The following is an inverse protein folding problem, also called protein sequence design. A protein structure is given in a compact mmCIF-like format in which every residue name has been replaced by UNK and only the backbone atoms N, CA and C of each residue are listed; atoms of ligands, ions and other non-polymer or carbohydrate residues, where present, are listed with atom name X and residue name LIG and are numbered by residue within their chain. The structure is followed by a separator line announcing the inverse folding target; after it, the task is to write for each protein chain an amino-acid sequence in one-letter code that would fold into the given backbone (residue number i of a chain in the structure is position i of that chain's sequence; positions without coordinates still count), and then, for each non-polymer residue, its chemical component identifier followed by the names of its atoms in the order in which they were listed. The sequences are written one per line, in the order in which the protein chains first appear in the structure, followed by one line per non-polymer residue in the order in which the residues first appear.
data_IF_164163818630
#
_entry.id   IF_164163818630
#
_cell.length_a   1.000
_cell.length_b   1.000
_cell.length_c   1.000
_cell.angle_alpha   90.00
_cell.angle_beta   90.00
_cell.angle_gamma   90.00
#
_symmetry.space_group_name_H-M   'P 1'
#
loop_
_entity.id
_entity.type
_entity.pdbx_description
1 polymer ?
#
# COMPACT_ATOMS: atom_id res chain seq x y z
N UNK A 1 -34.92 -20.93 -14.25
CA UNK A 1 -34.68 -19.90 -13.13
C UNK A 1 -32.93 -19.30 -12.94
N UNK A 2 -32.88 -18.35 -13.86
CA UNK A 2 -31.15 -17.47 -13.89
C UNK A 2 -30.71 -16.86 -12.45
N UNK A 3 -29.96 -17.70 -12.18
CA UNK A 3 -28.74 -16.93 -11.23
C UNK A 3 -28.41 -15.76 -11.37
N UNK A 4 -29.07 -14.63 -11.28
CA UNK A 4 -28.61 -13.20 -11.31
C UNK A 4 -27.21 -13.03 -10.43
N UNK A 5 -25.83 -13.61 -11.44
CA UNK A 5 -24.98 -13.13 -10.51
C UNK A 5 -25.41 -11.54 -10.27
N UNK A 6 -25.33 -11.34 -8.85
CA UNK A 6 -24.60 -9.99 -8.67
C UNK A 6 -22.91 -9.37 -9.06
N UNK A 7 -22.96 -8.33 -9.48
CA UNK A 7 -22.59 -8.03 -10.15
C UNK A 7 -21.90 -7.30 -9.13
N UNK A 8 -20.75 -8.21 -8.25
CA UNK A 8 -19.77 -7.41 -7.19
C UNK A 8 -19.05 -6.49 -7.64
N UNK A 9 -19.35 -5.09 -7.42
CA UNK A 9 -18.56 -4.14 -8.21
C UNK A 9 -17.24 -4.56 -7.90
N UNK A 10 -16.00 -4.48 -8.82
CA UNK A 10 -14.37 -5.02 -8.92
C UNK A 10 -13.85 -3.45 -8.21
N UNK A 11 -13.69 -3.68 -6.96
CA UNK A 11 -13.00 -2.50 -6.41
C UNK A 11 -11.84 -2.02 -7.71
N UNK A 12 -11.84 -0.42 -7.59
CA UNK A 12 -10.17 0.36 -8.41
C UNK A 12 -8.94 0.43 -7.82
N UNK A 13 -8.31 -0.05 -8.26
CA UNK A 13 -6.39 0.26 -8.03
C UNK A 13 -6.12 1.51 -8.51
N UNK A 14 -5.09 1.70 -8.29
CA UNK A 14 -3.93 2.33 -9.23
C UNK A 14 -2.75 1.80 -9.09
N UNK A 15 -1.89 1.63 -10.14
CA UNK A 15 -0.78 1.34 -10.36
C UNK A 15 0.00 2.19 -11.72
N UNK A 16 1.05 2.40 -11.09
CA UNK A 16 1.92 3.08 -11.80
C UNK A 16 2.03 3.95 -12.99
N UNK A 17 0.34 5.17 -12.72
CA UNK A 17 -0.10 6.07 -13.14
C UNK A 17 -1.61 5.82 -13.68
N UNK A 18 -1.68 4.64 -13.77
CA UNK A 18 -2.93 4.22 -14.17
C UNK A 18 -4.45 3.37 -13.03
N UNK A 19 -5.40 3.34 -13.30
CA UNK A 19 -6.48 2.92 -12.67
C UNK A 19 -6.95 1.64 -13.46
N UNK A 20 -7.19 0.67 -12.66
CA UNK A 20 -7.16 -0.97 -13.23
C UNK A 20 -8.47 -1.48 -12.33
N UNK A 21 -9.28 -2.17 -12.86
CA UNK A 21 -10.17 -3.66 -12.09
C UNK A 21 -8.82 -4.12 -11.19
N UNK A 22 -9.31 -4.82 -9.91
CA UNK A 22 -8.26 -5.72 -8.90
C UNK A 22 -8.05 -6.30 -9.23
N UNK A 23 -8.99 -6.92 -10.75
CA UNK A 23 -8.48 -8.74 -11.26
C UNK A 23 -7.78 -8.05 -12.40
N UNK A 24 -7.27 -6.88 -13.13
CA UNK A 24 -6.59 -6.46 -14.15
C UNK A 24 -5.34 -6.01 -13.63
N UNK A 25 -5.32 -5.34 -12.37
CA UNK A 25 -3.83 -5.05 -11.80
C UNK A 25 -2.68 -5.74 -11.58
N UNK A 26 -1.56 -5.85 -12.39
CA UNK A 26 -0.72 -6.94 -12.20
C UNK A 26 0.79 -6.33 -12.07
N UNK A 27 2.07 -6.75 -11.12
CA UNK A 27 3.08 -6.53 -11.07
C UNK A 27 4.32 -7.79 -11.55
N UNK A 28 5.08 -6.92 -11.90
CA UNK A 28 6.47 -8.58 -12.34
C UNK A 28 6.34 -8.93 -11.08
N UNK A 29 6.64 -9.92 -11.38
CA UNK A 29 7.23 -11.03 -10.39
C UNK A 29 8.73 -10.73 -10.12
N UNK A 30 9.62 -10.48 -10.89
CA UNK A 30 11.00 -9.68 -10.33
C UNK A 30 10.52 -8.29 -9.83
N UNK A 31 9.38 -8.02 -9.20
CA UNK A 31 9.38 -6.79 -8.37
C UNK A 31 10.10 -6.64 -7.14
N UNK A 32 11.09 -6.26 -6.96
CA UNK A 32 11.94 -6.05 -5.78
C UNK A 32 10.84 -5.92 -4.38
N UNK A 33 9.91 -5.48 -4.29
CA UNK A 33 9.22 -5.22 -3.10
C UNK A 33 8.54 -7.03 -3.04
N UNK A 34 8.24 -7.46 -4.09
CA UNK A 34 8.18 -9.06 -3.69
C UNK A 34 8.58 -9.82 -3.44
N UNK A 35 10.61 -9.87 -4.13
CA UNK A 35 11.23 -10.56 -4.40
C UNK A 35 12.17 -10.59 -2.99
N UNK A 36 12.26 -8.97 -2.22
CA UNK A 36 13.10 -8.91 -1.43
C UNK A 36 12.34 -7.83 0.00
N UNK A 37 11.38 -8.10 -0.22
CA UNK A 37 10.36 -6.28 0.39
C UNK A 37 11.29 -5.41 0.18
N UNK A 38 12.08 -5.07 -0.80
CA UNK A 38 12.49 -3.78 -0.86
C UNK A 38 11.48 -2.67 -1.45
N UNK A 39 11.02 -1.91 -0.21
CA UNK A 39 9.78 -1.38 -0.49
C UNK A 39 9.52 -0.36 0.79
N UNK A 40 8.80 0.81 0.29
CA UNK A 40 8.18 1.12 1.78
C UNK A 40 6.54 1.51 1.49
N UNK A 41 5.41 1.36 2.68
CA UNK A 41 4.39 1.89 2.77
C UNK A 41 4.10 2.59 3.75
N UNK A 42 2.57 3.16 3.12
CA UNK A 42 1.64 3.91 3.86
C UNK A 42 0.36 3.38 4.27
N UNK A 43 0.14 3.91 5.31
CA UNK A 43 -1.76 3.68 5.16
C UNK A 43 -2.84 4.70 5.57
N UNK A 44 -3.20 5.59 4.68
CA UNK A 44 -3.98 6.36 5.03
C UNK A 44 -5.87 5.98 5.84
N UNK A 45 -5.99 6.60 6.89
CA UNK A 45 -7.39 6.73 7.49
C UNK A 45 -8.37 6.98 6.25
N UNK A 46 -9.45 6.35 6.33
CA UNK A 46 -11.16 7.57 5.51
C UNK A 46 -12.01 7.73 6.53
N UNK A 47 -12.33 8.58 6.74
CA UNK A 47 -13.67 9.53 7.87
C UNK A 47 -14.05 9.97 7.18
N UNK A 48 -15.52 9.72 6.97
CA UNK A 48 -16.44 10.40 6.03
C UNK A 48 -16.06 11.05 4.82
N UNK A 49 -15.66 9.83 4.20
CA UNK A 49 -15.09 10.19 2.96
C UNK A 49 -13.87 10.86 3.01
N UNK A 50 -13.17 11.52 4.01
CA UNK A 50 -12.32 12.56 3.75
C UNK A 50 -10.88 11.58 4.42
N UNK A 51 -9.71 12.00 3.75
CA UNK A 51 -8.17 11.55 4.11
C UNK A 51 -8.03 12.22 5.37
N UNK A 52 -7.47 10.99 6.52
CA UNK A 52 -6.83 11.48 7.21
C UNK A 52 -5.27 11.46 7.90
N UNK A 53 -4.83 12.80 8.37
CA UNK A 53 -3.42 13.16 8.66
C UNK A 53 -2.84 12.71 6.92
N UNK A 54 -2.81 13.21 6.04
CA UNK A 54 -2.35 12.76 4.59
C UNK A 54 -1.02 13.30 4.48
N UNK A 55 -0.95 14.68 5.18
CA UNK A 55 0.38 15.69 5.05
C UNK A 55 0.96 14.65 5.92
N UNK A 56 0.78 14.28 7.60
CA UNK A 56 2.11 13.16 8.04
C UNK A 56 1.95 12.09 7.64
N UNK A 57 1.28 11.50 6.38
CA UNK A 57 1.41 10.27 5.91
C UNK A 57 2.37 10.57 4.88
N UNK A 58 2.17 11.55 3.84
CA UNK A 58 3.11 12.30 3.09
C UNK A 58 4.53 12.33 3.31
N UNK A 59 4.96 13.26 4.81
CA UNK A 59 6.25 13.54 4.92
C UNK A 59 6.68 12.47 5.57
N UNK A 60 6.26 11.78 6.01
CA UNK A 60 6.73 9.91 6.42
C UNK A 60 7.25 9.05 5.26
N UNK A 61 6.64 8.86 4.20
CA UNK A 61 6.77 8.18 2.97
C UNK A 61 7.65 8.89 2.18
N UNK A 62 7.77 10.18 2.23
CA UNK A 62 9.14 10.83 1.72
C UNK A 62 10.20 10.53 2.39
N UNK A 63 10.60 10.92 3.73
CA UNK A 63 11.14 10.64 4.63
C UNK A 63 12.27 8.88 4.62
N UNK A 64 11.10 7.77 4.64
CA UNK A 64 11.13 6.60 4.30
C UNK A 64 11.58 6.52 2.89
N UNK A 65 11.45 6.94 1.68
CA UNK A 65 12.24 7.04 0.42
C UNK A 65 13.31 7.27 0.33
N UNK A 66 13.75 8.38 1.02
CA UNK A 66 14.74 8.84 0.98
C UNK A 66 16.07 8.13 1.88
N UNK A 67 15.66 7.61 3.01
CA UNK A 67 16.19 6.68 4.14
C UNK A 67 16.80 5.43 3.32
N UNK A 68 16.43 5.16 1.96
CA UNK A 68 16.41 4.23 1.04
C UNK A 68 17.30 4.09 -0.08
N UNK A 69 17.30 5.29 -0.08
CA UNK A 69 17.39 5.75 -1.71
C UNK A 69 16.47 5.20 -2.93
N UNK A 70 15.31 5.04 -2.24
CA UNK A 70 14.19 5.00 -3.35
C UNK A 70 14.18 6.81 -4.40
N UNK A 71 14.27 6.90 -5.62
CA UNK A 71 13.70 8.01 -5.94
C UNK A 71 11.99 8.04 -5.98
N UNK A 72 11.30 9.27 -5.37
CA UNK A 72 9.91 9.21 -5.40
C UNK A 72 9.53 9.56 -6.60
N UNK A 73 8.59 8.67 -7.46
CA UNK A 73 8.20 9.12 -8.75
C UNK A 73 6.84 9.62 -8.54
N UNK A 74 5.88 10.10 -7.59
CA UNK A 74 4.68 10.71 -7.76
C UNK A 74 5.07 12.18 -6.79
N UNK A 75 4.44 13.26 -7.23
CA UNK A 75 4.60 14.40 -6.67
C UNK A 75 3.54 14.21 -5.52
N UNK A 76 3.32 15.36 -4.26
CA UNK A 76 2.98 15.10 -2.92
C UNK A 76 0.89 15.58 -3.53
N UNK A 77 1.40 16.82 -4.76
CA UNK A 77 -0.22 16.97 -5.23
C UNK A 77 -0.92 15.74 -5.90
N UNK A 78 -0.14 15.30 -6.54
CA UNK A 78 -0.75 14.17 -7.84
C UNK A 78 -0.98 13.09 -6.88
N UNK A 79 0.03 12.48 -5.71
CA UNK A 79 -0.19 11.54 -5.07
C UNK A 79 -1.80 11.64 -3.92
N UNK A 80 -2.11 12.77 -3.32
CA UNK A 80 -3.16 13.42 -2.83
C UNK A 80 -4.58 13.46 -3.76
N UNK A 81 -4.35 13.77 -4.93
CA UNK A 81 -5.40 13.66 -6.04
C UNK A 81 -5.55 12.03 -6.22
N UNK A 82 -4.77 11.16 -6.42
CA UNK A 82 -4.95 9.69 -6.31
C UNK A 82 -5.50 8.95 -5.28
N UNK A 83 -5.37 9.57 -4.14
CA UNK A 83 -5.61 9.05 -2.86
C UNK A 83 -7.18 9.56 -2.65
N UNK A 84 -7.76 10.84 -3.19
CA UNK A 84 -8.90 11.34 -3.22
C UNK A 84 -9.89 10.60 -4.39
N UNK A 85 -9.09 9.82 -5.16
CA UNK A 85 -10.13 9.47 -6.51
C UNK A 85 -10.46 8.16 -6.08
N UNK A 86 -9.36 7.29 -5.57
CA UNK A 86 -9.65 6.17 -5.03
C UNK A 86 -10.41 5.93 -3.98
N UNK A 87 -10.66 6.86 -3.36
CA UNK A 87 -11.90 6.94 -2.10
C UNK A 87 -13.00 7.43 -2.87
N UNK A 88 -13.16 7.95 -3.96
CA UNK A 88 -14.43 8.49 -4.65
C UNK A 88 -14.72 7.27 -5.71
N UNK A 89 -14.11 6.68 -6.57
CA UNK A 89 -14.08 5.75 -7.38
C UNK A 89 -15.08 4.43 -6.31
N UNK A 90 -14.31 4.22 -5.17
CA UNK A 90 -14.43 2.59 -4.33
C UNK A 90 -15.71 3.18 -3.68
N UNK A 91 -16.26 4.63 -3.71
CA UNK A 91 -16.84 4.96 -2.71
C UNK A 91 -17.07 4.69 -0.59
N UNK A 92 -16.03 4.63 -0.59
CA UNK A 92 -15.12 4.55 0.83
C UNK A 92 -15.66 5.90 1.71
N UNK A 93 -16.54 5.21 2.63
CA UNK A 93 -16.96 6.40 3.48
C UNK A 93 -16.46 6.03 4.75
N UNK A 94 -15.97 4.92 5.26
CA UNK A 94 -15.25 4.65 6.71
C UNK A 94 -14.25 3.46 6.16
N UNK A 95 -12.78 3.95 5.67
CA UNK A 95 -11.75 2.91 5.74
C UNK A 95 -10.49 3.14 5.48
N UNK A 96 -9.88 2.29 4.62
CA UNK A 96 -8.50 2.97 4.48
C UNK A 96 -7.79 2.99 2.93
N UNK A 97 -6.71 3.92 2.65
CA UNK A 97 -6.18 3.82 1.51
C UNK A 97 -4.75 3.51 1.57
N UNK A 98 -4.20 1.82 1.20
CA UNK A 98 -2.80 1.68 1.15
C UNK A 98 -2.03 2.30 0.30
N UNK A 99 -0.96 2.64 0.14
CA UNK A 99 0.40 2.87 -0.77
C UNK A 99 1.25 2.09 -0.74
N UNK A 100 1.73 1.70 -1.38
CA UNK A 100 3.16 0.84 -1.77
C UNK A 100 4.28 1.54 -2.64
N UNK A 101 5.22 2.00 -2.69
CA UNK A 101 6.12 1.59 -3.38
C UNK A 101 7.69 1.29 -3.44
N UNK A 102 7.74 0.38 -4.08
CA UNK A 102 9.06 -0.40 -4.28
C UNK A 102 9.72 -0.33 -4.99
N UNK A 103 11.54 -0.62 -5.20
CA UNK A 103 11.90 -0.17 -5.73
C UNK A 103 12.32 -0.71 -7.30
N UNK A 104 11.38 -1.17 -7.58
CA UNK A 104 10.69 -1.39 -9.14
C UNK A 104 11.46 -2.74 -9.19
N UNK A 105 10.84 -2.90 -10.88
CA UNK A 105 11.25 -4.60 -11.10
C UNK A 105 12.25 -4.27 -12.12
N UNK A 106 13.75 -4.86 -12.05
CA UNK A 106 14.37 -4.93 -12.85
C UNK A 106 14.76 -5.89 -13.59
N UNK A 107 15.39 -6.77 -14.55
CA UNK A 107 15.03 -7.39 -15.71
C UNK A 107 15.63 -8.74 -15.15
N UNK A 108 15.83 -8.89 -14.11
CA UNK A 108 16.13 -9.89 -13.38
C UNK A 108 16.71 -10.05 -11.46
N UNK A 109 16.69 -10.98 -11.11
CA UNK A 109 16.69 -11.12 -9.50
C UNK A 109 18.11 -11.21 -9.00
N UNK A 110 18.75 -9.79 -8.59
CA UNK A 110 19.97 -9.18 -8.04
C UNK A 110 19.71 -8.69 -6.92
N UNK A 111 21.01 -9.23 -5.97
CA UNK A 111 21.02 -8.46 -5.00
C UNK A 111 21.41 -7.01 -4.80
N UNK A 112 22.11 -7.09 -6.09
CA UNK A 112 23.07 -5.40 -6.90
C UNK A 112 21.65 -4.75 -6.70
N UNK A 113 21.53 -3.27 -6.11
CA UNK A 113 20.58 -2.52 -6.78
C UNK A 113 20.30 -1.96 -7.83
N UNK A 114 19.19 -1.90 -8.58
CA UNK A 114 19.59 -1.41 -9.89
C UNK A 114 19.81 0.06 -10.09
N UNK A 115 20.04 0.43 -11.61
CA UNK A 115 20.23 1.45 -12.00
C UNK A 115 18.99 2.69 -11.74
N UNK A 116 18.79 3.73 -10.67
CA UNK A 116 17.72 4.54 -11.04
C UNK A 116 16.95 4.70 -12.05
N UNK A 117 18.04 4.81 -12.79
CA UNK A 117 17.91 5.54 -14.46
C UNK A 117 17.52 4.41 -15.44
N UNK A 118 17.53 3.06 -14.83
CA UNK A 118 17.11 2.03 -15.58
C UNK A 118 16.05 1.19 -15.19
N UNK A 119 15.35 1.82 -13.93
CA UNK A 119 14.35 0.80 -13.47
C UNK A 119 13.55 2.22 -12.46
N UNK A 120 12.27 1.89 -12.95
CA UNK A 120 11.34 2.63 -12.24
C UNK A 120 10.80 2.04 -10.89
N UNK A 121 10.26 2.95 -9.55
CA UNK A 121 9.85 2.71 -8.77
C UNK A 121 8.26 1.92 -9.32
N UNK A 122 7.79 0.85 -8.43
CA UNK A 122 6.40 0.83 -8.41
C UNK A 122 5.69 1.38 -7.28
N UNK A 123 4.30 1.91 -8.16
CA UNK A 123 3.66 2.87 -7.13
C UNK A 123 2.13 2.01 -6.70
N UNK A 124 1.99 1.28 -6.17
CA UNK A 124 0.78 0.48 -5.60
C UNK A 124 0.05 1.29 -4.91
N UNK A 125 -1.63 1.43 -5.36
CA UNK A 125 -2.66 2.05 -4.17
C UNK A 125 -3.52 1.37 -4.15
N UNK A 126 -4.58 1.14 -3.08
CA UNK A 126 -5.79 0.09 -3.34
C UNK A 126 -6.69 0.96 -1.88
N UNK A 127 -7.87 0.79 -1.99
CA UNK A 127 -8.62 1.27 -0.80
C UNK A 127 -9.36 -0.63 -0.03
N UNK A 128 -9.57 -0.24 1.52
CA UNK A 128 -10.41 -1.16 1.95
C UNK A 128 -11.69 -0.50 2.91
N UNK A 129 -12.60 -1.04 2.66
CA UNK A 129 -13.57 0.18 3.22
C UNK A 129 -13.89 -1.42 4.16
N UNK A 130 -14.04 -0.51 5.60
CA UNK A 130 -14.19 -0.87 7.22
C UNK A 130 -15.30 -0.04 7.73
N UNK A 131 -16.23 -0.03 7.59
CA UNK A 131 -17.61 0.68 8.20
C UNK A 131 -17.44 0.07 9.97
N UNK A 132 -17.90 1.06 10.46
CA UNK A 132 -17.31 0.95 11.65
C UNK A 132 -16.18 1.20 12.74
N UNK A 133 -14.98 1.68 11.59
CA UNK A 133 -13.67 1.33 11.88
C UNK A 133 -13.46 2.65 13.25
N UNK A 134 -14.37 3.86 13.28
CA UNK A 134 -14.52 5.01 13.95
C UNK A 134 -15.07 4.42 15.42
N UNK A 135 -15.95 4.04 15.37
CA UNK A 135 -16.47 3.19 16.70
C UNK A 135 -16.99 1.36 16.42
N UNK A 136 -15.74 1.33 16.64
CA UNK A 136 -15.22 -0.19 16.73
C UNK A 136 -15.65 -0.56 18.27
N UNK A 137 -15.77 -1.99 18.46
CA UNK A 137 -15.78 -2.53 19.98
C UNK A 137 -15.01 -2.50 20.67
N UNK A 138 -13.72 -2.36 19.92
CA UNK A 138 -12.67 -2.85 20.53
C UNK A 138 -12.42 -0.79 21.38
N UNK A 139 -12.46 -0.20 20.21
CA UNK A 139 -12.18 1.17 20.74
C UNK A 139 -12.84 1.56 22.09
N UNK A 140 -13.97 0.49 22.14
CA UNK A 140 -14.76 1.15 23.62
C UNK A 140 -14.33 0.10 24.41
N UNK A 141 -14.00 -1.15 24.18
CA UNK A 141 -13.94 -1.70 25.57
C UNK A 141 -12.04 -2.06 25.39
N UNK A 142 -11.49 -1.64 24.64
CA UNK A 142 -10.25 -2.04 24.75
C UNK A 142 -10.11 -3.45 23.56
N UNK A 143 -8.20 -3.24 24.16
CA UNK A 143 -7.40 -4.83 24.04
C UNK A 143 -7.21 -5.62 25.00
N UNK A 144 -7.41 -6.78 25.21
CA UNK A 144 -6.72 -7.83 25.99
C UNK A 144 -4.98 -7.91 25.10
N UNK A 145 -3.92 -7.40 25.76
CA UNK A 145 -2.46 -7.63 25.12
C UNK A 145 -2.07 -8.76 26.23
N UNK A 146 -0.65 -9.25 25.67
CA UNK A 146 0.83 -9.90 26.46
C UNK A 146 1.68 -8.99 25.95
N UNK A 147 2.56 -9.03 26.79
CA UNK A 147 3.92 -8.82 26.07
C UNK A 147 4.83 -9.74 26.21
N UNK A 148 5.32 -9.98 24.97
CA UNK A 148 6.27 -10.81 24.31
C UNK A 148 8.05 -10.30 24.15
N UNK A 149 8.63 -11.45 24.50
CA UNK A 149 9.89 -11.31 23.09
C UNK A 149 9.79 -10.63 21.91
N UNK A 150 10.64 -9.48 21.52
CA UNK A 150 10.91 -9.21 20.17
C UNK A 150 11.56 -9.94 19.37
N UNK A 151 11.24 -11.31 18.99
CA UNK A 151 11.89 -12.24 18.02
C UNK A 151 11.78 -11.67 16.28
N UNK A 152 11.64 -10.53 15.91
CA UNK A 152 11.50 -10.50 14.48
C UNK A 152 13.09 -10.53 13.92
N UNK A 153 13.74 -9.92 14.86
CA UNK A 153 15.10 -10.44 14.31
C UNK A 153 15.93 -11.41 14.91
N UNK A 154 15.31 -12.25 16.08
CA UNK A 154 16.01 -13.49 16.83
C UNK A 154 15.97 -14.66 15.85
N UNK A 155 14.66 -14.88 15.06
CA UNK A 155 14.60 -15.75 14.07
C UNK A 155 14.77 -15.82 12.71
N UNK A 156 16.30 -15.74 12.57
CA UNK A 156 16.38 -15.82 11.29
C UNK A 156 16.68 -17.34 11.06
N UNK A 157 16.85 -18.13 11.54
CA UNK A 157 16.62 -19.48 10.83
C UNK A 157 15.03 -20.00 10.36
N UNK A 158 14.71 -18.77 9.94
CA UNK A 158 13.02 -18.45 9.50
C UNK A 158 13.59 -17.85 7.68
N UNK A 159 13.71 -18.33 6.67
CA UNK A 159 14.40 -17.62 5.41
C UNK A 159 13.29 -16.88 4.97
N UNK A 160 12.99 -15.86 5.65
CA UNK A 160 11.73 -15.22 4.87
C UNK A 160 12.66 -14.08 3.63
N UNK A 161 11.56 -13.51 2.99
CA UNK A 161 12.04 -12.49 1.45
C UNK A 161 12.45 -10.96 2.20
N UNK A 162 12.25 -10.93 3.52
CA UNK A 162 12.87 -9.76 4.02
C UNK A 162 14.51 -9.85 4.00
N UNK A 163 15.48 -8.69 3.77
CA UNK A 163 16.51 -8.83 3.56
C UNK A 163 16.74 -7.76 4.53
#
# INVERSE_FOLDING_TARGET
MGLIKEHCMTRTVYLNGEYFSENEAKISIFDRGFLMADAVYEVTSVLDGKLIDYKGHADRLNRSLDELDIKNPISYEELLEVHRELVRLNNIDEGLVYLQITRGAPSDRDFVYPNPDETDPTVVLFTQNKPGLANSQSAKNGLKVISINDERWGRRDIKTVQL
#
